data_IF_039703969809
#
_entry.id   IF_039703969809
#
_cell.length_a   1.000
_cell.length_b   1.000
_cell.length_c   1.000
_cell.angle_alpha   90.00
_cell.angle_beta   90.00
_cell.angle_gamma   90.00
#
_symmetry.space_group_name_H-M   'P 1'
#
loop_
_entity.id
_entity.type
_entity.pdbx_description
1 polymer ?
#
# COMPACT_ATOMS: atom_id res chain seq x y z
N UNK A 1 10.30 -5.18 -0.86
CA UNK A 1 9.14 -5.59 0.00
C UNK A 1 8.68 -4.36 0.96
N UNK A 2 7.82 -3.89 0.87
CA UNK A 2 7.08 -2.98 1.86
C UNK A 2 5.82 -3.08 2.70
N UNK A 3 6.27 -2.98 4.10
CA UNK A 3 5.04 -3.10 5.31
C UNK A 3 4.42 -2.27 5.63
N UNK A 4 2.98 -2.22 6.64
CA UNK A 4 2.53 -1.13 7.05
C UNK A 4 1.33 -0.45 5.59
N UNK A 5 1.39 -0.72 4.61
CA UNK A 5 0.69 -0.73 3.33
C UNK A 5 -0.99 -0.04 3.77
N UNK A 6 -1.38 -0.51 5.17
CA UNK A 6 -2.58 -0.40 5.22
C UNK A 6 -2.90 0.40 5.79
N UNK A 7 -1.95 1.35 6.39
CA UNK A 7 -1.69 2.61 7.38
C UNK A 7 -2.84 2.22 8.30
N UNK A 8 -3.09 1.00 9.02
CA UNK A 8 -3.76 0.86 10.28
C UNK A 8 -5.42 1.14 9.47
N UNK A 9 -5.66 0.31 8.73
CA UNK A 9 -7.14 0.77 7.93
C UNK A 9 -7.40 2.01 6.89
N UNK A 10 -7.05 3.09 7.21
CA UNK A 10 -7.00 3.82 7.04
C UNK A 10 -7.10 4.64 5.54
N UNK A 11 -6.37 3.80 4.70
CA UNK A 11 -6.30 3.93 3.21
C UNK A 11 -7.75 3.61 2.48
N UNK A 12 -8.35 2.80 3.18
CA UNK A 12 -9.68 2.31 2.52
C UNK A 12 -10.68 2.31 3.33
N UNK A 13 -11.14 2.25 4.88
CA UNK A 13 -11.87 2.56 5.81
C UNK A 13 -12.08 3.95 5.82
N UNK A 14 -13.09 4.43 5.77
CA UNK A 14 -13.94 5.83 6.09
C UNK A 14 -13.53 6.09 7.45
N UNK A 15 -14.15 5.17 8.10
CA UNK A 15 -14.45 5.00 9.23
C UNK A 15 -13.06 4.84 10.77
N UNK A 16 -12.55 4.50 9.75
CA UNK A 16 -10.70 4.64 10.51
C UNK A 16 -10.19 6.31 10.50
N UNK A 17 -9.46 6.24 11.59
CA UNK A 17 -8.93 7.36 12.05
C UNK A 17 -7.69 7.36 11.07
N UNK A 18 -7.89 9.21 10.24
CA UNK A 18 -6.40 9.28 9.33
C UNK A 18 -5.51 8.93 9.89
N UNK A 19 -4.36 8.92 9.84
CA UNK A 19 -3.00 8.98 10.70
C UNK A 19 -2.51 10.06 9.33
N UNK A 20 -1.09 10.50 10.05
CA UNK A 20 -0.11 11.55 8.92
C UNK A 20 -0.07 11.08 8.14
N UNK A 21 0.06 9.87 7.63
CA UNK A 21 0.80 9.63 6.66
C UNK A 21 -0.11 8.74 5.19
N UNK A 22 -1.76 8.95 5.82
CA UNK A 22 -2.66 8.21 5.58
C UNK A 22 -2.87 8.66 3.82
N UNK A 23 -2.76 9.56 3.27
CA UNK A 23 -2.87 10.15 1.92
C UNK A 23 -1.19 10.06 0.85
N UNK A 24 -0.31 9.99 1.95
CA UNK A 24 1.26 9.61 1.51
C UNK A 24 0.81 8.12 0.64
N UNK A 25 0.55 7.63 1.92
CA UNK A 25 0.16 5.86 1.70
C UNK A 25 -0.68 5.41 0.52
N UNK A 26 -1.70 5.99 0.39
CA UNK A 26 -2.73 5.91 -0.68
C UNK A 26 -1.85 6.13 -1.98
N UNK A 27 -1.33 7.59 -2.34
CA UNK A 27 -0.67 7.71 -3.49
C UNK A 27 0.63 6.48 -3.55
N UNK A 28 1.03 6.39 -2.54
CA UNK A 28 2.12 4.89 -2.77
C UNK A 28 1.86 4.23 -3.21
N UNK A 29 0.84 3.45 -2.81
CA UNK A 29 -0.54 2.34 -3.01
C UNK A 29 -0.73 2.47 -4.88
N UNK A 30 -0.88 3.56 -5.18
CA UNK A 30 -1.47 3.82 -6.21
C UNK A 30 -0.17 3.55 -7.46
N UNK A 31 0.75 4.71 -7.19
CA UNK A 31 2.50 4.50 -7.53
C UNK A 31 2.67 3.01 -7.72
N UNK A 32 2.54 2.38 -6.51
CA UNK A 32 3.16 0.86 -7.38
C UNK A 32 2.52 -0.45 -7.90
N UNK A 33 1.00 -0.01 -7.54
CA UNK A 33 0.18 -0.56 -8.42
C UNK A 33 0.09 -0.38 -9.67
N UNK A 34 0.35 0.68 -10.25
CA UNK A 34 0.65 1.37 -11.60
C UNK A 34 1.91 1.17 -12.25
N UNK A 35 2.93 1.02 -11.21
CA UNK A 35 4.43 1.28 -11.76
C UNK A 35 4.90 0.25 -13.05
N UNK A 36 5.39 1.23 -14.59
CA UNK A 36 5.45 0.21 -15.31
C UNK A 36 6.42 -0.68 -15.63
N UNK A 37 7.04 -0.76 -14.32
CA UNK A 37 8.10 -2.51 -14.24
C UNK A 37 8.10 -2.85 -13.06
N UNK A 38 6.88 -2.26 -12.29
CA UNK A 38 6.99 -3.45 -11.52
C UNK A 38 5.41 -4.47 -11.85
N UNK A 39 5.44 -6.13 -11.12
CA UNK A 39 4.42 -6.82 -10.67
C UNK A 39 4.34 -6.34 -9.00
N UNK A 40 3.13 -6.09 -8.84
CA UNK A 40 2.95 -5.95 -7.39
C UNK A 40 1.93 -6.71 -6.79
N UNK A 41 2.10 -7.29 -5.73
CA UNK A 41 0.65 -7.99 -4.83
C UNK A 41 0.65 -7.21 -3.48
N UNK A 42 -0.61 -7.20 -3.37
CA UNK A 42 -0.61 -6.62 -1.94
C UNK A 42 -1.04 -7.96 -1.15
N UNK A 43 -0.30 -8.50 -0.27
CA UNK A 43 -1.16 -9.58 1.04
C UNK A 43 -1.68 -8.72 2.46
N UNK A 44 -2.77 -9.00 2.66
CA UNK A 44 -3.14 -8.94 3.76
C UNK A 44 -2.80 -9.46 4.95
N UNK A 45 -1.47 -9.39 5.52
CA UNK A 45 -0.69 -9.62 7.03
C UNK A 45 -0.54 -8.62 7.61
N UNK A 46 -0.84 -8.75 8.62
CA UNK A 46 -0.41 -7.59 9.82
C UNK A 46 -1.26 -6.50 9.18
N UNK A 47 -0.43 -5.38 9.20
CA UNK A 47 -0.99 -3.99 8.81
C UNK A 47 -0.89 -3.75 7.36
N UNK A 48 -0.79 -4.90 6.67
CA UNK A 48 -0.57 -5.08 5.14
C UNK A 48 0.71 -5.16 4.82
N UNK A 49 0.98 -5.80 3.33
CA UNK A 49 2.59 -6.40 3.04
C UNK A 49 2.01 -6.11 1.92
N UNK A 50 3.02 -5.12 0.48
CA UNK A 50 2.87 -5.21 -0.25
C UNK A 50 4.63 -6.04 -1.35
N UNK A 51 4.73 -6.74 -1.68
CA UNK A 51 5.70 -7.54 -2.45
C UNK A 51 5.46 -7.07 -3.69
N UNK A 52 6.68 -6.85 -4.20
CA UNK A 52 7.34 -6.11 -5.75
C UNK A 52 8.05 -7.03 -6.57
N UNK A 53 7.75 -7.01 -7.85
CA UNK A 53 8.84 -7.73 -8.95
C UNK A 53 8.84 -6.58 -10.07
N UNK A 54 10.37 -6.67 -10.13
CA UNK A 54 10.64 -5.93 -11.05
C UNK A 54 10.69 -7.29 -12.56
N UNK A 55 9.77 -6.51 -13.20
CA UNK A 55 9.35 -7.07 -15.14
C UNK A 55 10.74 -7.62 -15.58
N UNK A 56 10.70 -8.22 -15.91
CA UNK A 56 12.07 -8.67 -16.82
C UNK A 56 12.07 -8.27 -17.95
#
# INVERSE_FOLDING_TARGET
>A
MTDNVLAGGSVVDKGAKPKRYTELMKAFNETVANHPQLESFLIPIGDGLTISKMKK
#
